data_IF_363864952842
#
_entry.id   IF_363864952842
#
_cell.length_a   1.000
_cell.length_b   1.000
_cell.length_c   1.000
_cell.angle_alpha   90.00
_cell.angle_beta   90.00
_cell.angle_gamma   90.00
#
_symmetry.space_group_name_H-M   'P 1'
#
loop_
_entity.id
_entity.type
_entity.pdbx_description
1 polymer ?
#
# COMPACT_ATOMS: atom_id res chain seq x y z
N UNK A 1 -40.33 27.33 -1.48
CA UNK A 1 -39.37 26.62 -0.26
C UNK A 1 -38.32 26.20 -0.78
N UNK A 2 -36.71 26.74 -0.37
CA UNK A 2 -36.01 26.04 -0.74
C UNK A 2 -35.77 24.71 0.12
N UNK A 3 -35.12 23.93 -0.72
CA UNK A 3 -35.11 22.76 -0.20
C UNK A 3 -33.77 22.55 -0.20
N UNK A 4 -33.15 22.16 1.57
CA UNK A 4 -32.04 22.51 1.60
C UNK A 4 -31.16 20.98 1.08
N UNK A 5 -30.29 20.94 0.18
CA UNK A 5 -29.87 19.76 -0.93
C UNK A 5 -28.30 19.37 0.33
N UNK A 6 -29.13 18.69 1.73
CA UNK A 6 -27.54 17.85 2.38
C UNK A 6 -27.68 16.95 1.72
N UNK A 7 -26.12 16.34 1.45
CA UNK A 7 -25.48 15.12 1.22
C UNK A 7 -24.69 14.47 2.31
N UNK A 8 -24.53 12.93 2.02
CA UNK A 8 -23.98 12.05 2.99
C UNK A 8 -23.94 11.07 1.96
N UNK A 9 -22.41 10.59 1.48
CA UNK A 9 -21.92 9.91 0.35
C UNK A 9 -21.11 8.58 1.18
N UNK A 10 -21.33 7.51 0.84
CA UNK A 10 -21.06 6.76 0.45
C UNK A 10 -20.88 5.78 -0.58
N UNK A 11 -19.42 4.94 -0.55
CA UNK A 11 -19.19 4.15 -2.10
C UNK A 11 -17.82 3.68 -2.12
N UNK A 12 -17.35 3.49 -2.99
CA UNK A 12 -15.90 2.31 -3.20
C UNK A 12 -14.58 3.18 -4.17
N UNK A 13 -14.34 3.34 -3.78
CA UNK A 13 -12.87 3.77 -4.69
C UNK A 13 -12.02 2.45 -5.19
N UNK A 14 -12.21 3.02 -6.96
CA UNK A 14 -10.89 2.23 -7.68
C UNK A 14 -10.03 2.71 -7.98
N UNK A 15 -8.71 2.13 -8.18
CA UNK A 15 -7.34 2.78 -8.94
C UNK A 15 -7.50 1.95 -10.18
N UNK A 16 -7.09 2.76 -11.35
CA UNK A 16 -6.63 2.21 -12.51
C UNK A 16 -5.54 2.58 -13.36
N UNK A 17 -4.25 2.12 -13.35
CA UNK A 17 -3.28 2.63 -14.15
C UNK A 17 -3.25 3.29 -14.94
N UNK A 18 -2.37 4.38 -15.45
CA UNK A 18 -2.58 5.35 -16.41
C UNK A 18 -1.02 4.42 -17.03
N UNK A 19 -1.09 4.70 -18.37
CA UNK A 19 -0.21 3.65 -19.65
C UNK A 19 0.93 5.52 -19.90
N UNK A 20 2.16 5.15 -20.11
CA UNK A 20 3.02 5.92 -20.60
C UNK A 20 2.26 7.57 -21.97
N UNK A 21 1.24 6.69 -22.91
CA UNK A 21 0.51 7.55 -23.64
C UNK A 21 -0.56 8.30 -22.94
N UNK A 22 -0.82 8.30 -21.76
CA UNK A 22 -1.89 8.88 -20.92
C UNK A 22 -3.35 8.20 -20.97
N UNK A 23 -3.47 7.05 -21.65
CA UNK A 23 -4.47 6.44 -21.54
C UNK A 23 -4.60 5.72 -20.42
N UNK A 24 -5.89 5.19 -20.18
CA UNK A 24 -6.37 4.19 -18.69
C UNK A 24 -6.07 2.71 -19.23
N UNK A 25 -5.24 1.99 -18.46
CA UNK A 25 -5.61 0.38 -18.60
C UNK A 25 -6.80 -0.30 -17.68
N UNK A 26 -7.48 -0.27 -19.04
CA UNK A 26 -8.75 -0.78 -18.25
C UNK A 26 -8.79 -2.18 -17.41
N UNK A 27 -7.64 -3.39 -17.86
CA UNK A 27 -7.36 -4.63 -17.36
C UNK A 27 -6.94 -4.36 -15.70
N UNK A 28 -6.27 -3.03 -15.41
CA UNK A 28 -5.76 -2.87 -14.41
C UNK A 28 -6.75 -2.41 -13.03
N UNK A 29 -8.21 -2.03 -12.97
CA UNK A 29 -9.37 -1.40 -12.03
C UNK A 29 -9.29 -2.09 -11.25
N UNK A 30 -8.71 -2.09 -9.98
CA UNK A 30 -8.29 -2.23 -8.48
C UNK A 30 -9.66 -1.81 -7.18
N UNK A 31 -10.25 -2.16 -6.73
CA UNK A 31 -10.60 -2.16 -5.58
C UNK A 31 -9.70 -1.93 -4.35
N UNK A 32 -9.77 -0.51 -3.78
CA UNK A 32 -8.67 -0.30 -2.87
C UNK A 32 -9.14 -0.93 -1.12
N UNK A 33 -10.45 -1.26 -1.61
CA UNK A 33 -10.84 -1.97 0.04
C UNK A 33 -11.71 -0.70 0.73
N UNK A 34 -12.01 -0.81 1.78
CA UNK A 34 -12.97 -0.16 2.62
C UNK A 34 -12.10 1.32 3.14
N UNK A 35 -12.57 2.19 2.57
CA UNK A 35 -12.34 3.67 2.68
C UNK A 35 -12.97 4.10 3.55
N UNK A 36 -12.65 4.32 5.04
CA UNK A 36 -13.11 5.06 6.17
C UNK A 36 -13.41 6.45 6.16
N UNK A 37 -12.55 7.57 5.49
CA UNK A 37 -12.42 8.78 5.07
C UNK A 37 -11.70 9.12 3.73
N UNK A 38 -12.44 9.63 3.11
CA UNK A 38 -11.70 10.55 2.20
C UNK A 38 -12.31 12.20 1.93
N UNK A 39 -11.22 13.04 1.57
CA UNK A 39 -11.33 14.20 1.54
C UNK A 39 -10.15 14.86 0.15
N UNK A 40 -10.71 16.12 -0.50
CA UNK A 40 -10.23 16.49 -1.79
C UNK A 40 -9.81 17.80 -1.11
N UNK A 41 -8.07 18.14 -0.78
CA UNK A 41 -7.63 19.70 -0.32
C UNK A 41 -7.49 20.59 -1.51
N UNK A 42 -8.32 21.61 -1.91
CA UNK A 42 -7.84 22.80 -2.64
C UNK A 42 -7.18 23.60 -2.57
N UNK A 43 -6.05 24.11 -3.15
CA UNK A 43 -5.78 25.40 -2.92
C UNK A 43 -5.06 26.21 -3.66
N UNK A 44 -4.88 27.54 -3.53
CA UNK A 44 -4.41 28.01 -4.63
C UNK A 44 -3.46 29.01 -4.34
N UNK A 45 -2.56 29.43 -4.82
CA UNK A 45 -1.17 30.64 -5.05
C UNK A 45 -1.74 31.59 -5.14
N UNK A 46 -1.67 32.99 -4.49
CA UNK A 46 -2.17 34.18 -4.80
C UNK A 46 -1.30 35.29 -5.06
N UNK A 47 -0.80 35.74 -6.14
CA UNK A 47 0.04 37.27 -5.90
C UNK A 47 -0.80 38.38 -5.97
N UNK A 48 -0.83 39.37 -4.87
CA UNK A 48 -2.13 40.34 -4.53
C UNK A 48 -0.91 41.76 -4.57
N UNK A 49 -1.28 42.70 -5.52
CA UNK A 49 -0.37 44.04 -5.99
C UNK A 49 -1.21 45.16 -4.99
N UNK A 50 -0.59 45.52 -3.84
CA UNK A 50 -1.52 46.81 -3.66
C UNK A 50 -0.94 48.27 -4.73
N UNK A 51 -2.06 49.00 -3.97
CA UNK A 51 -2.12 50.02 -4.92
C UNK A 51 -1.02 51.47 -3.93
N UNK A 52 -0.54 51.84 -5.05
CA UNK A 52 0.40 52.87 -4.73
C UNK A 52 0.18 54.50 -4.62
N UNK A 53 -0.90 54.89 -5.48
CA UNK A 53 -1.65 56.07 -5.58
C UNK A 53 -2.64 56.69 -4.46
N UNK A 54 -3.12 55.99 -3.59
CA UNK A 54 -3.69 56.46 -2.17
C UNK A 54 -3.52 56.92 -0.77
N UNK A 55 -2.41 56.61 -0.70
CA UNK A 55 -1.56 55.60 0.55
C UNK A 55 -1.91 55.46 1.39
N UNK A 56 -3.43 54.79 0.89
CA UNK A 56 -3.92 53.45 1.74
C UNK A 56 -3.32 52.26 1.89
N UNK A 57 -2.47 52.10 0.41
CA UNK A 57 -1.87 50.23 0.43
C UNK A 57 -3.35 49.43 0.70
N UNK A 58 -4.17 49.38 -0.12
CA UNK A 58 -5.28 48.80 -0.08
C UNK A 58 -4.97 47.86 -1.33
N UNK A 59 -5.97 46.58 -1.13
CA UNK A 59 -5.26 45.78 -2.46
C UNK A 59 -5.88 46.17 -3.86
N UNK A 60 -5.39 46.13 -4.47
CA UNK A 60 -5.55 46.74 -6.03
C UNK A 60 -5.92 45.66 -7.23
N UNK A 61 -5.28 44.37 -6.85
CA UNK A 61 -5.36 43.75 -8.14
C UNK A 61 -4.78 42.17 -7.57
N UNK A 62 -5.22 40.79 -7.75
CA UNK A 62 -5.09 39.63 -7.38
C UNK A 62 -4.95 38.63 -8.71
N UNK A 63 -3.98 37.61 -8.53
CA UNK A 63 -3.84 36.69 -9.99
C UNK A 63 -3.57 35.80 -9.11
N UNK A 64 -4.38 34.34 -9.66
CA UNK A 64 -3.96 32.98 -9.09
C UNK A 64 -2.45 32.79 -10.21
N UNK A 65 -1.58 32.01 -9.23
CA UNK A 65 -0.49 31.85 -9.60
C UNK A 65 0.13 29.98 -9.85
N UNK A 66 -1.19 29.67 -9.15
CA UNK A 66 -0.73 27.99 -8.59
C UNK A 66 -2.30 27.66 -8.37
N UNK A 67 -2.38 26.07 -8.68
CA UNK A 67 -3.59 25.61 -7.64
C UNK A 67 -2.74 23.89 -7.59
N UNK A 68 -3.10 23.83 -6.62
CA UNK A 68 -3.10 22.37 -6.03
C UNK A 68 -4.18 21.80 -5.35
N UNK A 69 -4.14 20.70 -5.88
CA UNK A 69 -5.18 19.28 -5.35
C UNK A 69 -4.70 18.20 -4.63
N UNK A 70 -4.94 18.00 -3.03
CA UNK A 70 -4.38 17.02 -2.58
C UNK A 70 -5.69 16.48 -2.26
N UNK A 71 -5.66 14.73 -2.01
CA UNK A 71 -6.11 13.67 -1.75
C UNK A 71 -5.87 12.84 -0.74
N UNK A 72 -6.57 13.16 0.33
CA UNK A 72 -6.47 11.99 1.40
C UNK A 72 -7.53 10.94 1.70
N UNK A 73 -6.83 10.20 1.81
CA UNK A 73 -7.77 8.75 2.20
C UNK A 73 -6.86 7.92 3.31
N UNK A 74 -8.25 7.78 4.27
CA UNK A 74 -8.14 6.45 5.31
C UNK A 74 -8.57 5.33 4.72
N UNK A 75 -7.62 3.95 4.56
CA UNK A 75 -8.04 3.16 4.43
C UNK A 75 -8.11 2.18 5.73
N UNK A 76 -9.04 0.74 5.74
CA UNK A 76 -8.90 0.03 6.74
C UNK A 76 -8.34 -1.49 6.81
N UNK A 77 -8.21 -2.15 5.44
CA UNK A 77 -8.17 -3.31 4.28
C UNK A 77 -6.61 -3.26 4.34
N UNK A 78 -6.18 -4.40 5.08
CA UNK A 78 -4.75 -5.18 4.60
C UNK A 78 -4.42 -5.78 3.04
N UNK A 79 -4.81 -4.86 2.41
CA UNK A 79 -4.52 -5.29 0.89
C UNK A 79 -2.71 -4.89 -0.24
N UNK A 80 -2.53 -6.26 -0.66
CA UNK A 80 -1.39 -5.65 -1.43
C UNK A 80 -1.49 -4.28 -2.05
N UNK A 81 -2.56 -4.07 -2.70
CA UNK A 81 -2.41 -3.01 -3.83
C UNK A 81 -2.06 -1.37 -2.93
N UNK A 82 -3.18 -1.22 -2.57
CA UNK A 82 -2.89 0.08 -1.33
C UNK A 82 -1.87 0.06 -0.72
N UNK A 83 -1.04 -1.42 -0.20
CA UNK A 83 -0.06 -1.30 0.70
C UNK A 83 1.10 -1.02 -0.10
N UNK A 84 1.30 -1.25 -1.87
CA UNK A 84 2.19 -1.31 -2.40
C UNK A 84 2.24 0.23 -2.79
N UNK A 85 1.28 0.44 -3.06
CA UNK A 85 0.68 2.85 -3.46
C UNK A 85 1.14 2.92 -1.83
N UNK A 86 1.06 3.16 -1.26
CA UNK A 86 1.74 3.45 0.10
C UNK A 86 2.89 3.89 0.25
N UNK A 87 3.50 2.60 -0.02
CA UNK A 87 5.19 2.53 0.47
C UNK A 87 5.96 2.60 -0.70
N UNK A 88 5.26 3.12 -2.15
CA UNK A 88 6.05 2.87 -3.20
C UNK A 88 6.67 1.48 -3.51
N UNK A 89 6.46 0.45 -2.78
CA UNK A 89 6.56 -1.06 -3.18
C UNK A 89 6.68 -1.32 -4.54
N UNK A 90 7.37 -2.27 -5.04
CA UNK A 90 7.39 -3.36 -5.93
C UNK A 90 6.60 -4.46 -5.30
N UNK A 91 5.65 -5.35 -5.84
CA UNK A 91 5.35 -6.03 -5.67
C UNK A 91 5.83 -7.50 -6.39
N UNK A 92 6.58 -8.23 -5.60
CA UNK A 92 7.25 -9.60 -6.38
C UNK A 92 6.03 -10.51 -5.56
N UNK A 93 5.46 -11.85 -6.68
CA UNK A 93 5.35 -12.78 -6.54
C UNK A 93 6.13 -13.98 -5.92
N UNK A 94 6.68 -14.41 -4.58
CA UNK A 94 7.01 -15.52 -4.34
C UNK A 94 6.40 -16.68 -4.16
N UNK A 95 7.51 -17.47 -5.40
CA UNK A 95 6.99 -18.91 -5.51
C UNK A 95 7.19 -19.92 -4.32
N UNK A 96 6.45 -21.09 -3.91
CA UNK A 96 6.84 -21.76 -2.54
C UNK A 96 7.91 -22.39 -3.18
N UNK A 97 9.13 -22.76 -2.41
CA UNK A 97 10.23 -23.59 -2.61
C UNK A 97 10.56 -24.53 -1.53
N UNK A 98 11.02 -25.60 -1.98
CA UNK A 98 11.58 -26.51 -1.51
C UNK A 98 13.09 -26.52 -1.42
N UNK A 99 13.66 -26.66 0.71
CA UNK A 99 14.84 -26.40 0.53
C UNK A 99 15.32 -27.37 1.25
N UNK A 100 16.38 -27.87 0.61
CA UNK A 100 17.21 -29.85 1.48
C UNK A 100 18.23 -29.06 1.33
N UNK A 101 19.15 -29.75 2.34
CA UNK A 101 20.06 -29.46 3.42
C UNK A 101 20.46 -28.29 4.04
N UNK A 102 20.09 -27.15 3.95
CA UNK A 102 20.33 -26.07 4.48
C UNK A 102 21.31 -26.23 6.02
N UNK A 103 22.32 -26.19 6.12
CA UNK A 103 23.27 -26.29 6.83
C UNK A 103 23.59 -25.18 7.90
N UNK A 104 23.23 -25.79 9.06
CA UNK A 104 23.11 -24.69 10.42
C UNK A 104 24.82 -24.41 10.76
N UNK A 105 24.60 -23.22 11.01
CA UNK A 105 25.60 -22.65 12.03
C UNK A 105 26.08 -23.49 13.07
N UNK A 106 27.83 -23.77 13.70
CA UNK A 106 27.76 -24.42 15.26
C UNK A 106 26.90 -23.79 15.92
N UNK A 107 25.95 -24.53 16.54
CA UNK A 107 25.21 -24.22 17.76
C UNK A 107 25.76 -24.94 18.84
N UNK A 108 25.48 -24.35 19.82
CA UNK A 108 24.70 -25.11 21.30
C UNK A 108 23.53 -25.48 21.69
N UNK A 109 23.24 -26.32 22.96
CA UNK A 109 22.15 -26.20 23.63
C UNK A 109 21.48 -25.06 23.84
N UNK A 110 20.48 -24.95 23.93
CA UNK A 110 19.62 -23.74 23.84
C UNK A 110 19.53 -22.04 23.29
N UNK A 111 20.48 -22.63 21.58
CA UNK A 111 20.67 -21.71 20.40
C UNK A 111 19.23 -21.64 19.59
N UNK A 112 18.98 -20.70 18.97
CA UNK A 112 17.76 -20.56 18.25
C UNK A 112 18.54 -20.24 16.66
N UNK A 113 18.75 -20.97 15.92
CA UNK A 113 19.20 -21.00 14.30
C UNK A 113 17.69 -20.12 13.61
N UNK A 114 17.76 -19.47 12.96
CA UNK A 114 17.28 -18.50 12.02
C UNK A 114 17.04 -19.19 10.56
N UNK A 115 16.28 -19.95 10.47
CA UNK A 115 16.17 -20.38 8.62
C UNK A 115 16.03 -19.34 7.93
N UNK A 116 16.80 -19.63 6.82
CA UNK A 116 16.45 -18.65 5.01
C UNK A 116 15.27 -18.64 4.27
N UNK A 117 14.35 -19.57 4.88
CA UNK A 117 12.77 -19.39 4.47
C UNK A 117 11.95 -18.62 5.45
N UNK A 118 10.91 -18.42 4.81
CA UNK A 118 9.79 -17.70 5.38
C UNK A 118 8.60 -18.94 5.41
N UNK A 119 7.68 -18.66 6.77
CA UNK A 119 5.91 -19.83 6.42
C UNK A 119 7.10 -21.56 6.47
N UNK A 120 7.57 -21.51 7.18
CA UNK A 120 8.41 -22.90 6.85
C UNK A 120 6.79 -24.19 7.28
N UNK A 121 7.29 -24.87 6.25
CA UNK A 121 6.45 -26.52 6.87
C UNK A 121 7.32 -27.82 6.58
N UNK A 122 6.62 -28.89 6.56
CA UNK A 122 7.39 -30.25 6.53
C UNK A 122 8.97 -29.90 6.91
N UNK A 123 8.99 -29.39 8.04
CA UNK A 123 10.77 -29.23 8.42
C UNK A 123 10.93 -30.07 8.95
N UNK A 124 11.99 -30.79 8.19
CA UNK A 124 13.01 -32.42 8.86
C UNK A 124 14.49 -31.90 9.34
N UNK A 125 14.92 -32.30 10.40
CA UNK A 125 16.27 -32.17 10.58
C UNK A 125 16.95 -32.99 10.72
N UNK A 126 18.60 -33.62 10.53
CA UNK A 126 19.17 -34.58 10.21
C UNK A 126 20.53 -33.81 10.47
N UNK A 127 21.61 -34.74 11.18
CA UNK A 127 22.87 -34.60 11.43
C UNK A 127 23.72 -35.11 10.52
N UNK A 128 24.86 -34.33 10.32
CA UNK A 128 26.08 -34.77 9.42
C UNK A 128 26.97 -35.91 9.49
N UNK A 129 26.41 -37.37 10.67
CA UNK A 129 26.87 -38.20 10.05
C UNK A 129 27.02 -39.28 8.86
N UNK A 130 27.24 -40.51 8.77
CA UNK A 130 27.95 -40.86 7.59
C UNK A 130 26.41 -41.99 7.14
N UNK A 131 25.69 -42.46 8.04
CA UNK A 131 24.01 -42.18 8.39
C UNK A 131 23.31 -41.51 8.92
N UNK A 132 22.81 -40.03 8.41
CA UNK A 132 22.04 -39.10 8.83
C UNK A 132 21.22 -39.06 10.01
N UNK A 133 20.91 -39.48 10.65
CA UNK A 133 20.12 -39.36 12.33
C UNK A 133 19.12 -38.29 12.00
N UNK A 134 17.70 -38.32 12.01
CA UNK A 134 16.89 -37.39 11.97
C UNK A 134 16.74 -37.04 13.28
N UNK A 135 16.68 -35.59 13.72
CA UNK A 135 16.52 -34.66 14.72
C UNK A 135 15.02 -35.08 14.93
N UNK A 136 14.77 -35.17 16.86
CA UNK A 136 13.57 -35.15 16.57
C UNK A 136 12.67 -33.87 17.67
N UNK A 137 11.40 -33.54 17.11
CA UNK A 137 10.60 -32.41 17.04
C UNK A 137 10.63 -32.98 19.01
N UNK A 138 10.59 -31.46 19.82
CA UNK A 138 10.08 -31.53 21.07
C UNK A 138 11.43 -32.33 22.19
N UNK A 139 12.19 -32.78 21.39
CA UNK A 139 13.37 -33.68 22.29
C UNK A 139 14.70 -33.36 21.73
N UNK A 140 15.27 -33.12 20.54
CA UNK A 140 15.98 -32.77 20.40
C UNK A 140 16.11 -31.26 19.49
N UNK A 141 14.98 -30.57 19.18
CA UNK A 141 14.58 -29.00 18.73
C UNK A 141 13.64 -28.77 19.04
N UNK A 142 12.95 -27.19 18.91
CA UNK A 142 11.97 -26.88 19.23
C UNK A 142 11.58 -25.91 18.21
N UNK A 143 10.06 -25.98 17.59
CA UNK A 143 10.09 -24.80 16.56
C UNK A 143 9.53 -23.57 16.82
N UNK A 144 10.47 -22.49 17.48
CA UNK A 144 9.96 -21.39 18.01
C UNK A 144 8.96 -20.62 17.18
N UNK A 145 9.20 -20.65 16.01
CA UNK A 145 8.39 -20.10 15.27
C UNK A 145 8.32 -20.56 13.56
N UNK A 146 7.49 -20.90 13.45
CA UNK A 146 6.99 -21.35 11.96
C UNK A 146 7.22 -20.18 10.43
N UNK A 147 6.57 -19.08 11.05
CA UNK A 147 6.45 -17.98 10.65
C UNK A 147 7.85 -16.98 9.80
N UNK A 148 8.66 -17.19 11.08
CA UNK A 148 10.35 -16.54 11.07
C UNK A 148 11.42 -17.56 10.39
N UNK A 149 11.10 -18.96 11.08
CA UNK A 149 12.02 -20.01 10.25
C UNK A 149 13.14 -20.37 12.14
N UNK A 150 12.47 -19.97 13.15
CA UNK A 150 13.37 -20.35 14.22
C UNK A 150 13.18 -21.34 14.92
N UNK A 151 14.30 -21.72 14.71
CA UNK A 151 14.31 -23.17 15.51
C UNK A 151 15.02 -23.43 16.72
N UNK A 152 15.26 -23.50 17.80
CA UNK A 152 15.78 -23.77 19.15
C UNK A 152 16.37 -24.99 18.84
N UNK A 153 17.99 -25.54 19.21
CA UNK A 153 18.39 -26.70 19.55
C UNK A 153 18.13 -26.85 21.28
N UNK A 154 17.84 -28.19 21.23
CA UNK A 154 17.81 -28.57 22.84
C UNK A 154 18.85 -29.63 22.96
N UNK A 155 19.56 -30.24 22.22
CA UNK A 155 20.35 -31.42 21.99
C UNK A 155 21.53 -31.25 21.29
N UNK A 156 22.66 -31.21 21.56
CA UNK A 156 23.51 -31.19 20.48
C UNK A 156 24.64 -32.61 20.90
N UNK A 157 24.68 -33.03 22.30
CA UNK A 157 25.64 -34.19 22.42
C UNK A 157 26.05 -35.36 21.50
N UNK A 158 24.54 -35.84 21.12
CA UNK A 158 24.09 -36.70 20.77
C UNK A 158 24.01 -37.04 18.95
N UNK A 159 24.50 -35.72 18.49
CA UNK A 159 24.57 -35.89 17.03
C UNK A 159 25.47 -35.00 16.47
N UNK A 160 26.11 -35.57 15.32
CA UNK A 160 26.92 -34.52 14.60
C UNK A 160 27.08 -32.94 13.79
N UNK A 161 27.13 -32.25 13.99
CA UNK A 161 27.12 -30.99 13.27
C UNK A 161 27.93 -30.85 12.07
N UNK A 162 27.73 -30.02 11.00
CA UNK A 162 26.57 -29.00 11.37
C UNK A 162 24.90 -30.09 10.72
N UNK A 163 23.89 -29.45 11.67
CA UNK A 163 22.75 -30.09 11.26
C UNK A 163 21.98 -29.55 9.62
N UNK A 164 21.73 -30.25 9.59
CA UNK A 164 20.87 -29.95 7.77
C UNK A 164 19.28 -29.75 8.10
N UNK A 165 18.96 -28.80 7.51
CA UNK A 165 17.39 -28.87 7.77
C UNK A 165 17.11 -29.31 6.27
N UNK A 166 16.15 -29.66 6.09
CA UNK A 166 15.06 -29.81 4.69
C UNK A 166 13.33 -29.13 5.04
N UNK A 167 13.16 -28.41 4.07
CA UNK A 167 11.87 -27.71 4.67
C UNK A 167 11.08 -27.46 3.09
N UNK A 168 9.75 -26.48 3.35
CA UNK A 168 8.87 -26.10 2.89
C UNK A 168 8.66 -24.37 3.12
N UNK A 169 9.35 -23.70 2.14
CA UNK A 169 8.47 -22.16 2.00
C UNK A 169 7.49 -22.09 1.68
N UNK A 170 6.43 -21.57 2.26
CA UNK A 170 5.19 -21.54 1.70
C UNK A 170 5.55 -19.86 0.31
N UNK A 171 4.38 -20.10 -0.57
CA UNK A 171 4.07 -18.88 -1.41
C UNK A 171 4.00 -17.44 -0.04
N UNK A 172 4.25 -16.35 -1.19
CA UNK A 172 4.07 -14.85 -0.41
C UNK A 172 4.18 -13.77 -1.59
N UNK A 173 3.25 -13.10 -1.72
CA UNK A 173 3.59 -11.80 -1.95
C UNK A 173 4.70 -10.36 -1.14
N UNK A 174 5.41 -10.15 -1.91
CA UNK A 174 6.69 -9.51 -1.16
C UNK A 174 6.68 -7.97 -1.85
N UNK A 175 6.41 -7.13 -0.84
CA UNK A 175 6.36 -5.71 -1.44
C UNK A 175 7.73 -5.46 -0.53
N UNK A 176 8.54 -4.84 -1.79
CA UNK A 176 9.63 -4.09 -1.34
C UNK A 176 9.38 -2.45 -1.52
N UNK A 177 9.53 -2.29 -0.29
CA UNK A 177 9.14 -0.20 -0.14
C UNK A 177 10.34 0.19 -1.45
N UNK A 178 9.58 1.45 -1.63
CA UNK A 178 10.61 2.07 -2.35
C UNK A 178 11.29 1.72 -3.65
N UNK A 179 11.06 1.23 -4.01
CA UNK A 179 11.78 -0.07 -5.04
C UNK A 179 10.92 0.62 -6.23
N UNK A 180 10.58 0.93 -6.43
CA UNK A 180 9.68 1.82 -7.47
C UNK A 180 10.26 3.39 -7.37
N UNK A 181 11.47 3.73 -7.94
CA UNK A 181 11.82 5.30 -7.52
C UNK A 181 10.73 6.15 -8.60
N UNK A 182 9.93 6.13 -9.29
CA UNK A 182 8.85 6.96 -9.84
C UNK A 182 7.59 5.88 -9.37
N UNK A 183 6.41 5.84 -8.71
CA UNK A 183 5.38 5.16 -9.13
C UNK A 183 4.51 5.30 -9.88
N UNK A 184 3.76 4.69 -11.03
CA UNK A 184 2.90 4.69 -11.94
C UNK A 184 1.87 5.54 -11.71
N UNK A 185 1.33 6.55 -12.42
CA UNK A 185 0.05 7.49 -12.17
C UNK A 185 -0.79 7.17 -11.85
N UNK A 186 -2.19 7.03 -11.38
CA UNK A 186 -3.53 6.71 -11.36
C UNK A 186 -4.35 7.19 -11.72
N UNK A 187 -5.72 6.74 -12.43
CA UNK A 187 -6.98 6.89 -12.47
C UNK A 187 -7.76 6.57 -11.17
N UNK A 188 -8.10 7.26 -10.29
CA UNK A 188 -9.31 7.07 -9.16
C UNK A 188 -10.03 7.38 -9.38
N UNK A 189 -11.40 6.17 -8.96
CA UNK A 189 -12.85 6.46 -9.25
C UNK A 189 -13.60 5.93 -7.92
N UNK A 190 -14.01 7.16 -7.54
CA UNK A 190 -15.29 6.96 -6.61
C UNK A 190 -16.51 6.58 -7.38
N UNK A 191 -17.45 5.74 -7.04
CA UNK A 191 -18.63 5.30 -7.26
C UNK A 191 -19.19 5.35 -5.85
N UNK A 192 -19.96 6.55 -5.69
CA UNK A 192 -20.93 6.54 -4.51
C UNK A 192 -22.84 6.27 -4.76
N UNK A 193 -23.10 6.13 -3.49
CA UNK A 193 -24.85 7.04 -3.40
C UNK A 193 -24.82 8.03 -2.23
N UNK A 194 -25.39 9.05 -2.58
CA UNK A 194 -25.72 9.94 -1.30
C UNK A 194 -27.29 8.75 -0.67
N UNK A 195 -26.74 9.12 0.63
CA UNK A 195 -27.76 8.06 1.39
C UNK A 195 -28.95 8.90 2.42
N UNK A 196 -28.68 10.54 1.71
CA UNK A 196 -29.82 10.82 2.02
C UNK A 196 -31.04 11.53 0.59
N UNK A 197 -30.79 10.94 -0.34
CA UNK A 197 -31.65 11.21 -1.45
C UNK A 197 -31.35 9.92 -2.70
N UNK A 198 -30.98 8.84 -2.25
CA UNK A 198 -30.63 7.66 -2.96
C UNK A 198 -30.02 7.39 -4.43
N UNK A 199 -29.57 8.75 -4.69
CA UNK A 199 -29.08 9.09 -5.76
C UNK A 199 -27.31 8.69 -5.81
N UNK A 200 -27.20 8.80 -7.11
CA UNK A 200 -26.16 7.61 -7.10
C UNK A 200 -25.07 9.26 -7.74
N UNK A 201 -23.40 8.84 -7.06
CA UNK A 201 -22.44 10.05 -7.51
C UNK A 201 -21.40 9.04 -7.48
N UNK A 202 -20.58 10.07 -9.09
CA UNK A 202 -19.76 9.44 -9.20
C UNK A 202 -18.48 10.75 -9.59
N UNK A 203 -17.02 10.31 -9.21
CA UNK A 203 -16.30 11.13 -9.09
C UNK A 203 -14.55 10.41 -10.11
N UNK A 204 -14.29 10.69 -10.70
CA UNK A 204 -13.20 10.34 -11.80
C UNK A 204 -12.01 11.64 -11.80
N UNK A 205 -11.04 11.07 -10.90
CA UNK A 205 -10.28 12.11 -10.69
C UNK A 205 -8.56 11.41 -11.63
N UNK A 206 -8.62 12.32 -12.53
CA UNK A 206 -7.58 11.29 -14.17
C UNK A 206 -6.46 11.01 -13.69
N UNK A 207 -5.55 12.12 -12.82
CA UNK A 207 -4.19 11.85 -12.82
C UNK A 207 -3.58 12.29 -11.27
N UNK A 208 -3.73 11.19 -10.70
CA UNK A 208 -3.38 10.91 -9.33
C UNK A 208 -1.98 9.84 -8.65
N UNK A 209 -1.11 11.14 -8.43
CA UNK A 209 0.26 10.41 -7.70
C UNK A 209 0.19 10.44 -6.26
N UNK A 210 0.25 9.27 -5.77
CA UNK A 210 -0.02 8.94 -4.51
C UNK A 210 1.22 9.47 -4.12
N UNK A 211 1.83 9.50 -2.65
CA UNK A 211 2.52 9.95 -1.93
C UNK A 211 3.11 8.57 -1.04
N UNK A 212 4.39 8.28 -0.60
CA UNK A 212 4.79 7.50 0.16
C UNK A 212 4.30 7.57 1.98
N UNK A 213 3.88 6.96 2.78
CA UNK A 213 2.64 7.20 3.99
C UNK A 213 4.16 7.48 4.62
N UNK A 214 4.03 8.73 5.54
CA UNK A 214 4.53 9.24 6.23
C UNK A 214 4.65 8.23 8.07
N UNK A 215 3.29 7.45 7.83
CA UNK A 215 3.35 6.61 9.05
C UNK A 215 2.82 5.58 8.53
N UNK A 216 3.47 3.95 9.21
CA UNK A 216 2.60 3.20 8.92
C UNK A 216 2.66 2.56 9.97
N UNK A 217 1.54 2.29 10.78
CA UNK A 217 0.63 1.36 12.29
C UNK A 217 0.94 0.53 12.06
N UNK A 218 1.73 -0.40 12.69
CA UNK A 218 2.24 -2.38 12.63
C UNK A 218 1.41 -2.94 13.49
N UNK A 219 1.19 -2.27 14.67
CA UNK A 219 0.63 -2.53 15.87
C UNK A 219 -0.58 -1.62 16.22
N UNK A 220 -1.92 -1.98 16.33
CA UNK A 220 -2.91 -0.96 17.00
C UNK A 220 -3.57 -1.45 17.71
N UNK A 221 -4.34 -0.73 18.56
CA UNK A 221 -5.02 -1.11 20.16
C UNK A 221 -6.45 -1.35 19.54
N UNK A 222 -6.76 -0.97 18.46
CA UNK A 222 -8.23 -0.67 17.58
C UNK A 222 -7.99 -1.33 16.37
N UNK A 223 -9.25 -0.96 15.54
CA UNK A 223 -8.63 -1.51 13.84
C UNK A 223 -7.46 -0.68 13.29
N UNK A 224 -6.57 -0.84 12.31
CA UNK A 224 -5.58 -0.82 12.00
C UNK A 224 -5.92 0.38 10.88
N UNK A 225 -5.33 1.46 10.83
CA UNK A 225 -5.63 2.03 9.48
C UNK A 225 -3.99 2.67 8.81
N UNK A 226 -4.54 2.72 7.42
CA UNK A 226 -3.88 2.51 6.05
C UNK A 226 -3.99 4.54 5.52
N UNK A 227 -3.45 5.19 5.84
CA UNK A 227 -3.24 6.91 5.15
C UNK A 227 -2.56 6.46 3.60
N UNK A 228 -3.68 7.08 3.16
CA UNK A 228 -2.98 7.06 1.49
C UNK A 228 -3.11 8.63 1.26
N UNK A 229 -2.50 9.08 0.82
CA UNK A 229 -1.80 10.49 0.11
C UNK A 229 -1.94 10.36 -1.28
N UNK A 230 -1.96 11.45 -1.74
CA UNK A 230 -1.54 12.01 -3.04
C UNK A 230 -1.95 13.18 -4.01
N UNK A 231 -1.26 14.01 -5.19
CA UNK A 231 -1.52 15.07 -5.67
C UNK A 231 -2.16 14.57 -7.06
N UNK A 232 -3.15 15.55 -6.71
CA UNK A 232 -3.61 15.32 -8.43
C UNK A 232 -3.27 16.35 -9.32
N UNK A 233 -2.39 15.78 -10.21
CA UNK A 233 -1.93 16.05 -11.83
C UNK A 233 -3.02 16.76 -12.77
N UNK A 234 -2.74 17.39 -13.52
CA UNK A 234 -3.29 18.17 -14.72
C UNK A 234 -2.98 17.27 -16.19
N UNK A 235 -3.96 16.45 -16.43
CA UNK A 235 -4.30 16.24 -17.26
C UNK A 235 -4.59 17.02 -18.70
N UNK A 236 -3.84 16.81 -19.52
CA UNK A 236 -3.77 18.38 -20.93
C UNK A 236 -4.31 17.64 -22.23
N UNK A 237 -4.49 16.14 -21.77
CA UNK A 237 -5.62 15.60 -22.79
C UNK A 237 -6.95 16.05 -22.66
N UNK A 238 -7.33 16.37 -21.31
CA UNK A 238 -8.70 16.38 -20.45
C UNK A 238 -8.91 18.33 -20.19
N UNK A 239 -7.98 18.73 -20.60
CA UNK A 239 -7.87 20.03 -20.79
C UNK A 239 -7.87 20.39 -21.92
N UNK A 240 -9.15 21.59 -22.20
CA UNK A 240 -9.56 22.44 -23.50
C UNK A 240 -10.99 21.33 -24.05
N UNK A 241 -11.33 20.85 -23.24
CA UNK A 241 -13.20 20.20 -23.80
C UNK A 241 -13.83 21.23 -23.03
N UNK A 242 -14.63 22.03 -24.10
CA UNK A 242 -15.18 22.89 -22.88
C UNK A 242 -15.75 23.08 -21.60
N UNK A 243 -15.83 21.74 -21.24
CA UNK A 243 -16.74 21.53 -19.52
C UNK A 243 -15.52 20.63 -18.65
N UNK A 244 -14.36 20.40 -19.05
CA UNK A 244 -13.80 19.59 -18.20
C UNK A 244 -12.83 20.35 -17.40
N UNK A 245 -12.19 20.38 -15.82
CA UNK A 245 -11.20 21.09 -15.38
C UNK A 245 -9.95 20.22 -15.38
N UNK A 246 -9.37 19.50 -15.99
CA UNK A 246 -8.37 18.77 -16.48
C UNK A 246 -7.87 18.20 -15.38
N UNK A 247 -8.13 17.91 -14.06
CA UNK A 247 -7.78 17.20 -12.87
C UNK A 247 -8.80 16.17 -12.20
N UNK A 248 -10.35 16.56 -12.17
CA UNK A 248 -11.55 15.99 -11.98
C UNK A 248 -12.60 16.27 -12.73
N UNK A 249 -13.48 15.12 -12.41
CA UNK A 249 -15.17 15.15 -12.86
C UNK A 249 -16.05 14.85 -11.91
N UNK A 250 -16.95 15.68 -11.59
CA UNK A 250 -18.66 15.01 -10.51
C UNK A 250 -19.17 14.85 -11.13
N UNK A 251 -19.91 13.73 -11.46
CA UNK A 251 -21.23 13.57 -12.00
C UNK A 251 -22.19 13.02 -10.72
N UNK A 252 -23.77 13.94 -10.86
CA UNK A 252 -24.77 13.39 -9.58
C UNK A 252 -26.15 13.26 -10.62
N UNK A 253 -26.30 12.17 -10.12
CA UNK A 253 -27.69 11.84 -10.91
C UNK A 253 -28.75 13.19 -10.52
N UNK A 254 -29.67 13.40 -11.45
CA UNK A 254 -30.56 14.49 -11.15
C UNK A 254 -32.09 13.53 -10.71
#
# INVERSE_FOLDING_TARGET
METNKLFSLQGRFSTIQRKADGSLDNTTKTWLGNVKEASIEMSVDKETMKESFSGQRADYGTIITGKTFSLNMTLTEWLPEPLALSLYAKEVKVDAKTIADEEFPTVVDGNTVVLDGYFISDLIIKDSTATPVTLKEGVDYEIVSDISGDIKILNTKTFKQPFKASYKSSEATALYPFANIQPPERCLVFEGINTLTGKNTYIEMYRVQFDPTSNFGLINETFGELPLTGTLLIDSQKTGKDQLSGYMQVLTME
#
